data_IF_247113727558
#
_entry.id   IF_247113727558
#
_cell.length_a   1.000
_cell.length_b   1.000
_cell.length_c   1.000
_cell.angle_alpha   90.00
_cell.angle_beta   90.00
_cell.angle_gamma   90.00
#
_symmetry.space_group_name_H-M   'P 1'
#
loop_
_entity.id
_entity.type
_entity.pdbx_description
1 polymer ?
#
# COMPACT_ATOMS: atom_id res chain seq x y z
N UNK A 1 44.54 32.57 26.55
CA UNK A 1 44.33 32.82 27.75
C UNK A 1 42.57 33.83 27.47
N UNK A 2 41.67 32.86 27.24
CA UNK A 2 40.15 33.75 27.88
C UNK A 2 39.43 32.93 28.42
N UNK A 3 39.10 32.97 30.17
CA UNK A 3 38.91 32.12 30.96
C UNK A 3 37.11 32.08 30.91
N UNK A 4 36.09 31.41 30.40
CA UNK A 4 34.72 31.36 31.36
C UNK A 4 34.02 32.18 31.52
N UNK A 5 32.59 31.81 30.96
CA UNK A 5 31.40 31.95 32.02
C UNK A 5 30.17 30.58 31.63
N UNK A 6 30.13 30.11 32.61
CA UNK A 6 29.18 28.80 32.87
C UNK A 6 27.48 29.36 33.42
N UNK A 7 26.69 29.31 33.13
CA UNK A 7 25.20 29.10 33.94
C UNK A 7 24.23 27.94 32.62
N UNK A 8 24.03 27.25 32.98
CA UNK A 8 23.04 26.37 34.35
C UNK A 8 21.42 26.75 33.52
N UNK A 9 21.52 25.40 32.52
CA UNK A 9 20.23 24.26 33.33
C UNK A 9 19.02 24.17 34.03
N UNK A 10 18.15 23.83 32.78
CA UNK A 10 16.76 23.44 33.38
C UNK A 10 15.96 23.04 32.29
N UNK A 11 15.55 21.40 31.73
CA UNK A 11 13.92 20.38 32.63
C UNK A 11 12.94 21.23 31.75
N UNK A 12 12.39 19.99 30.88
CA UNK A 12 11.62 18.70 31.17
C UNK A 12 10.88 18.18 30.33
N UNK A 13 10.96 16.97 29.86
CA UNK A 13 9.80 16.27 29.82
C UNK A 13 8.65 16.54 29.22
N UNK A 14 7.48 15.43 28.25
CA UNK A 14 7.36 14.66 27.66
C UNK A 14 6.39 14.41 27.21
N UNK A 15 6.16 13.33 26.36
CA UNK A 15 5.01 12.39 25.72
C UNK A 15 4.13 13.35 25.38
N UNK A 16 4.22 13.95 23.73
CA UNK A 16 3.27 13.85 22.64
C UNK A 16 2.26 12.94 22.59
N UNK A 17 0.82 12.47 23.15
CA UNK A 17 -0.02 11.07 23.06
C UNK A 17 -0.62 11.24 21.44
N UNK A 18 -0.42 10.08 20.42
CA UNK A 18 -1.23 10.45 19.52
C UNK A 18 -2.88 10.31 19.68
N UNK A 19 -3.18 11.57 18.86
CA UNK A 19 -4.71 11.35 18.95
C UNK A 19 -4.49 12.22 17.04
N UNK A 20 -5.92 11.62 16.47
CA UNK A 20 -6.47 11.94 15.59
C UNK A 20 -5.90 12.83 14.60
N UNK A 21 -5.90 11.75 13.28
CA UNK A 21 -6.49 12.61 12.00
C UNK A 21 -7.31 13.60 11.96
N UNK A 22 -6.89 14.77 11.39
CA UNK A 22 -7.74 15.90 11.23
C UNK A 22 -7.14 16.99 10.92
N UNK A 23 -7.19 18.06 9.25
CA UNK A 23 -6.45 18.91 9.70
C UNK A 23 -7.06 20.47 9.38
N UNK A 24 -6.45 21.09 9.27
CA UNK A 24 -6.98 22.42 9.04
C UNK A 24 -6.76 23.65 9.91
N UNK A 25 -5.36 24.76 10.05
CA UNK A 25 -5.63 25.80 10.01
C UNK A 25 -6.04 27.05 11.38
N UNK A 26 -5.75 27.67 12.20
CA UNK A 26 -5.52 29.19 11.48
C UNK A 26 -5.35 30.08 12.71
N UNK A 27 -4.05 31.11 13.02
CA UNK A 27 -3.61 31.95 13.92
C UNK A 27 -3.42 33.04 12.88
N UNK A 28 -4.30 34.75 13.17
CA UNK A 28 -3.95 35.60 12.55
C UNK A 28 -5.46 36.59 13.18
N UNK A 29 -5.16 36.90 14.12
CA UNK A 29 -6.37 38.30 14.18
C UNK A 29 -7.27 39.02 13.29
N UNK A 30 -8.28 39.50 14.01
CA UNK A 30 -9.62 40.39 13.08
C UNK A 30 -10.27 40.64 13.99
N UNK A 31 -10.46 42.11 14.65
CA UNK A 31 -11.31 42.66 15.71
C UNK A 31 -12.78 42.84 14.94
N UNK A 32 -13.79 42.35 16.11
CA UNK A 32 -14.80 42.65 16.50
C UNK A 32 -15.96 43.45 15.99
N UNK A 33 -17.18 42.97 15.94
CA UNK A 33 -18.34 43.23 16.17
C UNK A 33 -19.20 42.14 16.51
N UNK A 34 -20.36 42.46 17.46
CA UNK A 34 -21.00 41.31 18.04
C UNK A 34 -22.37 41.71 17.23
N UNK A 35 -22.38 39.58 16.90
CA UNK A 35 -24.04 39.44 16.82
C UNK A 35 -24.46 37.96 16.85
N UNK A 36 -25.33 38.01 17.99
CA UNK A 36 -26.05 36.70 18.63
C UNK A 36 -26.03 35.96 17.08
N UNK A 37 -25.71 34.52 17.33
CA UNK A 37 -26.84 33.33 16.47
C UNK A 37 -26.48 31.79 17.28
N UNK A 38 -27.00 31.32 16.70
CA UNK A 38 -27.87 30.46 17.66
C UNK A 38 -27.42 29.00 18.34
N UNK A 39 -27.47 28.64 19.20
CA UNK A 39 -27.28 26.93 19.24
C UNK A 39 -28.09 25.78 18.74
N UNK A 40 -27.13 25.59 17.55
CA UNK A 40 -28.04 24.01 16.75
C UNK A 40 -27.61 22.73 17.26
N UNK A 41 -28.65 21.89 17.42
CA UNK A 41 -28.54 20.66 18.09
C UNK A 41 -27.54 19.48 17.86
N UNK A 42 -27.33 18.79 18.94
CA UNK A 42 -26.81 17.66 18.46
C UNK A 42 -27.70 16.89 17.92
N UNK A 43 -27.54 15.36 17.17
CA UNK A 43 -28.00 14.40 16.95
C UNK A 43 -27.33 13.40 18.17
N UNK A 44 -28.15 13.07 19.32
CA UNK A 44 -28.10 11.22 19.74
C UNK A 44 -28.83 10.79 19.05
N UNK A 45 -28.07 9.43 18.39
CA UNK A 45 -28.89 8.23 17.77
C UNK A 45 -28.69 7.29 18.89
N UNK A 46 -29.16 6.69 19.32
CA UNK A 46 -29.57 5.54 20.72
C UNK A 46 -29.41 4.36 19.55
N UNK A 47 -28.71 3.27 20.10
CA UNK A 47 -29.08 1.50 19.50
C UNK A 47 -30.27 0.79 19.84
N UNK A 48 -31.02 1.28 18.77
CA UNK A 48 -32.72 -0.21 18.70
C UNK A 48 -33.15 -0.21 17.42
N UNK A 49 -32.90 -1.56 16.95
CA UNK A 49 -33.11 -2.15 15.48
C UNK A 49 -32.67 -3.37 14.81
N UNK A 50 -33.26 -4.57 16.28
CA UNK A 50 -33.07 -5.77 15.12
C UNK A 50 -33.98 -6.07 14.23
N UNK A 51 -33.12 -6.06 12.79
CA UNK A 51 -33.30 -6.29 11.72
C UNK A 51 -32.43 -7.99 11.48
N UNK A 52 -33.78 -9.16 11.64
CA UNK A 52 -33.83 -10.54 11.24
C UNK A 52 -33.82 -9.97 9.66
N UNK A 53 -32.58 -11.40 8.62
CA UNK A 53 -32.95 -11.32 7.40
C UNK A 53 -33.88 -12.82 7.37
N UNK A 54 -34.98 -12.77 6.57
CA UNK A 54 -35.76 -13.71 6.29
C UNK A 54 -35.25 -14.88 4.96
N UNK A 55 -35.47 -15.97 5.37
CA UNK A 55 -35.27 -17.34 4.57
C UNK A 55 -36.26 -16.80 3.29
N UNK A 56 -35.79 -17.19 1.94
CA UNK A 56 -36.55 -17.76 1.19
C UNK A 56 -36.18 -18.05 0.27
N UNK A 57 -35.82 -19.68 0.39
CA UNK A 57 -35.46 -21.03 -0.73
C UNK A 57 -36.36 -20.25 -2.17
N UNK A 58 -35.67 -20.71 -3.28
CA UNK A 58 -36.19 -21.94 -4.12
C UNK A 58 -36.26 -21.59 -5.63
N UNK A 59 -35.52 -22.72 -6.18
CA UNK A 59 -35.48 -23.36 -8.05
C UNK A 59 -34.30 -23.12 -8.37
N UNK A 60 -33.55 -24.13 -9.23
CA UNK A 60 -34.19 -25.28 -9.26
C UNK A 60 -33.57 -25.08 -10.97
N UNK A 61 -33.03 -26.18 -11.06
CA UNK A 61 -33.40 -27.00 -12.66
C UNK A 61 -32.18 -26.84 -14.11
N UNK A 62 -30.88 -27.69 -14.17
CA UNK A 62 -30.70 -28.26 -15.32
C UNK A 62 -29.79 -27.68 -16.70
N UNK A 63 -28.97 -27.98 -17.14
CA UNK A 63 -28.12 -28.59 -18.76
C UNK A 63 -28.20 -27.43 -19.66
N UNK A 64 -27.04 -27.77 -20.06
CA UNK A 64 -26.86 -26.49 -21.36
C UNK A 64 -25.27 -26.93 -21.66
N UNK A 65 -24.95 -28.00 -22.05
CA UNK A 65 -23.41 -27.96 -22.64
C UNK A 65 -23.03 -27.30 -23.63
N UNK A 66 -22.15 -26.76 -24.01
CA UNK A 66 -21.22 -26.80 -25.52
C UNK A 66 -20.20 -26.89 -25.53
N UNK A 67 -19.67 -27.46 -26.12
CA UNK A 67 -18.36 -28.07 -26.14
C UNK A 67 -17.38 -27.32 -27.09
N UNK A 68 -15.64 -27.46 -26.88
CA UNK A 68 -14.91 -26.53 -27.81
C UNK A 68 -14.27 -25.72 -27.04
N UNK A 69 -12.79 -25.32 -27.21
CA UNK A 69 -11.96 -26.55 -27.43
C UNK A 69 -10.60 -25.90 -27.29
N UNK A 70 -9.53 -26.96 -26.61
CA UNK A 70 -7.85 -26.60 -26.56
C UNK A 70 -7.01 -25.52 -26.08
N UNK A 71 -6.18 -25.62 -24.89
CA UNK A 71 -5.14 -26.42 -24.95
C UNK A 71 -4.68 -26.91 -23.70
N UNK A 72 -4.17 -28.02 -23.42
CA UNK A 72 -3.35 -28.80 -22.74
C UNK A 72 -2.24 -28.02 -22.26
N UNK A 73 -1.57 -27.18 -21.16
CA UNK A 73 -0.33 -27.40 -20.70
C UNK A 73 -0.69 -27.18 -19.33
N UNK A 74 -0.01 -28.60 -18.47
CA UNK A 74 -0.03 -28.45 -17.07
C UNK A 74 1.07 -27.82 -16.63
N UNK A 75 0.29 -27.44 -15.03
CA UNK A 75 1.01 -27.09 -13.43
C UNK A 75 0.22 -27.42 -12.50
N UNK A 76 0.45 -28.69 -11.73
CA UNK A 76 -0.44 -28.75 -10.70
C UNK A 76 -0.01 -27.73 -9.21
N UNK A 77 -0.63 -27.35 -8.40
CA UNK A 77 -0.47 -26.93 -7.17
C UNK A 77 -0.57 -25.55 -6.72
N UNK A 78 -1.99 -24.99 -6.13
CA UNK A 78 -2.50 -23.74 -5.46
C UNK A 78 -3.05 -23.11 -6.74
N UNK A 79 -4.31 -22.98 -6.32
CA UNK A 79 -5.11 -21.67 -7.24
C UNK A 79 -4.29 -20.47 -7.43
N UNK A 80 -3.44 -20.21 -8.04
CA UNK A 80 -3.19 -18.91 -8.48
C UNK A 80 -3.58 -18.36 -9.71
N UNK A 81 -4.36 -17.48 -9.37
CA UNK A 81 -4.81 -16.65 -10.06
C UNK A 81 -4.06 -16.67 -11.78
N UNK A 82 -4.52 -17.48 -12.35
CA UNK A 82 -4.24 -16.88 -14.00
C UNK A 82 -3.74 -15.51 -14.44
N UNK A 83 -2.49 -15.12 -14.60
CA UNK A 83 -1.92 -13.93 -15.24
C UNK A 83 -0.97 -13.33 -16.73
N UNK A 84 -1.57 -12.73 -16.75
CA UNK A 84 -0.76 -12.38 -17.86
C UNK A 84 -0.06 -12.97 -18.52
N UNK A 85 0.31 -13.05 -19.87
CA UNK A 85 1.54 -13.34 -20.42
C UNK A 85 3.02 -11.83 -20.75
N UNK A 86 3.55 -12.35 -20.66
CA UNK A 86 4.66 -11.18 -20.84
C UNK A 86 4.10 -10.07 -22.51
N UNK A 87 3.70 -10.71 -23.62
CA UNK A 87 2.39 -9.83 -24.63
C UNK A 87 1.63 -9.42 -24.43
N UNK A 88 0.70 -9.62 -23.28
CA UNK A 88 -0.31 -8.59 -22.55
C UNK A 88 0.01 -7.51 -21.40
N UNK A 89 1.05 -7.70 -21.06
CA UNK A 89 1.70 -6.66 -20.04
C UNK A 89 1.95 -4.86 -20.91
N UNK A 90 0.64 -4.44 -20.92
CA UNK A 90 0.25 -2.83 -21.88
C UNK A 90 -0.06 -1.92 -20.68
N UNK A 91 0.47 -1.19 -20.19
CA UNK A 91 -0.53 -0.18 -19.62
C UNK A 91 -1.27 0.65 -20.18
N UNK A 92 -2.14 1.36 -19.50
CA UNK A 92 -3.24 2.40 -20.37
C UNK A 92 -2.99 3.50 -20.80
N UNK A 93 -1.64 3.85 -19.91
CA UNK A 93 -0.82 5.16 -20.94
C UNK A 93 0.75 4.82 -21.26
N UNK A 94 1.08 4.90 -22.33
CA UNK A 94 2.64 4.93 -22.27
C UNK A 94 3.37 3.45 -22.61
N UNK A 95 4.09 3.30 -22.23
CA UNK A 95 5.33 1.48 -23.07
C UNK A 95 5.70 1.44 -21.36
N UNK A 96 5.68 0.46 -21.42
CA UNK A 96 6.56 -0.21 -20.20
C UNK A 96 8.14 -0.60 -20.76
N UNK A 97 9.68 -0.51 -20.34
CA UNK A 97 10.59 -1.43 -20.36
C UNK A 97 10.50 -2.79 -20.72
N UNK A 98 11.88 -3.07 -21.08
CA UNK A 98 11.69 -4.72 -21.16
C UNK A 98 11.82 -5.10 -19.87
N UNK A 99 13.11 -4.41 -18.97
CA UNK A 99 13.19 -4.61 -17.13
C UNK A 99 12.05 -4.64 -16.59
N UNK A 100 10.63 -3.56 -16.78
CA UNK A 100 9.87 -3.62 -16.16
C UNK A 100 8.86 -4.62 -16.79
N UNK A 101 8.96 -5.03 -17.89
CA UNK A 101 7.97 -5.97 -18.64
C UNK A 101 8.56 -7.77 -17.77
N UNK A 102 9.70 -7.51 -17.59
CA UNK A 102 10.49 -9.23 -16.86
C UNK A 102 9.94 -9.09 -15.48
N UNK A 103 10.02 -8.11 -14.60
CA UNK A 103 9.48 -7.56 -13.29
C UNK A 103 7.67 -8.35 -13.22
N UNK A 104 7.09 -8.03 -14.13
CA UNK A 104 5.70 -8.11 -14.35
C UNK A 104 5.10 -9.53 -14.85
N UNK A 105 6.03 -10.06 -15.56
CA UNK A 105 5.85 -11.49 -15.57
C UNK A 105 5.63 -12.52 -14.87
N UNK A 106 4.39 -13.00 -14.97
CA UNK A 106 3.77 -13.94 -13.90
C UNK A 106 3.00 -13.22 -12.20
N UNK A 107 2.99 -12.08 -12.26
CA UNK A 107 2.76 -11.29 -11.40
C UNK A 107 1.27 -10.58 -11.22
N UNK A 108 1.05 -9.67 -12.66
CA UNK A 108 -0.09 -9.41 -12.79
C UNK A 108 -1.27 -10.52 -12.95
N UNK A 109 -2.38 -10.35 -12.11
CA UNK A 109 -3.73 -10.74 -12.48
C UNK A 109 -4.37 -10.62 -14.07
N UNK A 110 -5.04 -11.41 -14.23
CA UNK A 110 -5.99 -10.67 -15.22
C UNK A 110 -6.93 -10.02 -14.66
N UNK A 111 -7.73 -9.25 -15.42
CA UNK A 111 -8.41 -7.88 -14.95
C UNK A 111 -7.50 -6.72 -14.01
N UNK A 112 -6.32 -7.04 -13.85
CA UNK A 112 -5.52 -5.88 -12.81
C UNK A 112 -4.75 -5.09 -14.06
N UNK A 113 -4.59 -3.97 -13.52
CA UNK A 113 -3.78 -3.22 -14.26
C UNK A 113 -2.20 -3.42 -14.22
N UNK A 114 -1.33 -3.77 -15.40
CA UNK A 114 0.29 -3.73 -15.05
C UNK A 114 0.80 -2.93 -14.54
N UNK A 115 0.04 -1.31 -14.60
CA UNK A 115 0.86 -0.43 -14.06
C UNK A 115 1.03 -0.30 -12.25
N UNK A 116 -0.30 -0.59 -12.35
CA UNK A 116 -0.68 -0.73 -10.38
C UNK A 116 0.30 -1.86 -10.13
N UNK A 117 0.57 -2.87 -10.78
CA UNK A 117 1.19 -3.91 -9.71
C UNK A 117 3.04 -3.24 -10.65
N UNK A 118 3.06 -2.98 -11.06
CA UNK A 118 4.44 -2.30 -11.40
C UNK A 118 4.88 -1.20 -9.99
N UNK A 119 3.88 -0.65 -10.10
CA UNK A 119 3.76 0.62 -8.77
C UNK A 119 4.04 0.34 -7.81
N UNK A 120 3.70 -0.79 -7.07
CA UNK A 120 3.65 -2.15 -5.70
C UNK A 120 5.35 -2.48 -5.68
N UNK A 121 5.99 -2.65 -6.98
CA UNK A 121 7.29 -2.92 -6.95
C UNK A 121 8.37 -1.54 -7.11
N UNK A 122 8.01 -0.26 -7.66
CA UNK A 122 8.66 0.72 -7.14
C UNK A 122 8.76 0.98 -5.89
N UNK A 123 7.59 0.80 -5.00
CA UNK A 123 7.30 1.34 -3.68
C UNK A 123 8.21 0.12 -3.22
N UNK A 124 8.54 -1.09 -3.11
CA UNK A 124 9.26 -2.08 -2.85
C UNK A 124 10.92 -1.55 -2.74
N UNK A 125 11.31 -1.50 -4.09
CA UNK A 125 12.49 -0.62 -4.08
C UNK A 125 12.68 0.98 -3.45
N UNK A 126 11.61 1.85 -2.95
CA UNK A 126 11.77 3.15 -2.13
C UNK A 126 12.07 2.55 -0.69
N UNK A 127 11.51 1.28 -0.09
CA UNK A 127 11.18 0.69 1.42
C UNK A 127 12.63 0.37 1.03
N UNK A 128 13.26 -0.92 0.03
CA UNK A 128 14.26 -1.10 0.25
C UNK A 128 15.26 0.11 0.24
N UNK A 129 15.52 0.85 -0.33
CA UNK A 129 16.49 2.45 -0.49
C UNK A 129 16.42 3.16 1.13
N UNK A 130 15.21 3.28 2.01
CA UNK A 130 15.05 4.04 2.96
C UNK A 130 15.92 3.30 4.05
N UNK A 131 15.31 1.82 4.03
CA UNK A 131 16.47 0.99 4.85
C UNK A 131 17.39 0.88 4.84
N UNK A 132 18.32 0.85 3.71
CA UNK A 132 19.57 0.75 3.42
C UNK A 132 19.97 2.05 3.58
N UNK A 133 19.35 3.01 3.25
CA UNK A 133 19.57 4.22 3.55
C UNK A 133 19.92 4.12 5.75
N UNK A 134 19.45 4.10 6.00
CA UNK A 134 18.88 3.72 7.29
C UNK A 134 20.09 2.78 8.00
N UNK A 135 20.13 1.59 7.53
CA UNK A 135 21.03 0.46 8.24
C UNK A 135 21.33 -0.66 6.32
N UNK A 136 22.40 -0.79 6.41
CA UNK A 136 22.69 -1.58 4.92
C UNK A 136 22.24 -3.20 5.75
N UNK A 137 22.37 -3.40 6.38
CA UNK A 137 22.37 -4.77 7.66
C UNK A 137 21.03 -4.89 8.07
N UNK A 138 20.17 -3.92 8.04
CA UNK A 138 18.69 -3.77 8.19
C UNK A 138 17.96 -4.30 6.85
N UNK A 139 18.30 -4.02 5.81
CA UNK A 139 17.65 -3.98 4.78
C UNK A 139 17.99 -5.53 4.36
N UNK A 140 19.40 -5.99 4.80
CA UNK A 140 19.37 -7.21 4.19
C UNK A 140 18.60 -8.24 4.95
N UNK A 141 18.43 -8.25 6.06
CA UNK A 141 17.89 -8.68 7.36
C UNK A 141 15.86 -9.07 6.65
N UNK A 142 15.60 -7.54 6.48
CA UNK A 142 14.32 -7.17 5.98
C UNK A 142 14.06 -8.42 4.62
N UNK A 143 14.74 -8.13 3.62
CA UNK A 143 15.18 -9.03 2.31
C UNK A 143 14.97 -10.14 2.44
N UNK A 144 15.76 -10.77 3.42
CA UNK A 144 15.81 -12.42 3.99
C UNK A 144 14.54 -13.03 4.45
N UNK A 145 14.53 -12.07 5.57
CA UNK A 145 13.47 -12.46 6.48
C UNK A 145 11.48 -12.18 5.60
N UNK A 146 11.56 -11.55 4.24
CA UNK A 146 10.49 -11.11 3.46
C UNK A 146 9.71 -9.91 4.18
N UNK A 147 10.37 -8.92 4.99
CA UNK A 147 9.03 -8.12 5.75
C UNK A 147 9.11 -7.17 4.03
N UNK A 148 9.58 -7.09 3.26
CA UNK A 148 9.55 -6.48 1.82
C UNK A 148 9.13 -7.46 0.75
N UNK A 149 7.84 -7.12 0.34
CA UNK A 149 7.04 -7.70 -0.32
C UNK A 149 7.87 -7.97 -1.87
N UNK A 150 8.30 -9.04 -3.10
CA UNK A 150 8.85 -9.00 -3.54
C UNK A 150 10.11 -8.26 -3.95
N UNK A 151 10.76 -7.94 -2.99
CA UNK A 151 12.30 -7.33 -3.06
C UNK A 151 13.45 -8.41 -3.63
N UNK A 152 13.46 -9.15 -3.73
CA UNK A 152 14.19 -9.95 -4.76
C UNK A 152 14.25 -9.57 -6.22
N UNK A 153 13.19 -9.56 -6.45
CA UNK A 153 12.37 -9.25 -8.33
C UNK A 153 12.53 -8.13 -7.94
N UNK A 154 12.18 -7.55 -7.23
CA UNK A 154 12.41 -5.51 -7.48
C UNK A 154 13.89 -5.05 -7.53
N UNK A 155 14.88 -6.15 -6.80
CA UNK A 155 16.30 -5.29 -6.86
C UNK A 155 16.98 -6.19 -7.92
N UNK A 156 16.23 -7.12 -8.82
CA UNK A 156 16.78 -7.57 -9.75
C UNK A 156 16.40 -6.95 -10.98
N UNK A 157 15.25 -6.49 -11.12
CA UNK A 157 14.82 -5.89 -12.27
C UNK A 157 14.51 -4.08 -12.09
N UNK A 158 14.08 -3.99 -11.55
CA UNK A 158 13.73 -2.40 -11.01
C UNK A 158 14.67 -1.41 -10.17
N UNK A 159 15.44 -2.21 -9.13
CA UNK A 159 16.57 -1.08 -8.65
C UNK A 159 17.61 -1.80 -8.57
N UNK A 160 18.75 -2.31 -10.05
CA UNK A 160 19.64 -2.84 -9.74
C UNK A 160 20.59 -2.50 -8.22
N UNK A 161 20.90 -1.30 -8.43
CA UNK A 161 21.95 -0.40 -7.66
C UNK A 161 21.86 -0.97 -6.36
N UNK A 162 20.62 -1.76 -6.00
CA UNK A 162 20.66 -2.64 -4.41
C UNK A 162 21.39 -4.47 -4.59
N UNK A 163 21.22 -4.72 -5.70
CA UNK A 163 22.34 -6.17 -5.67
C UNK A 163 22.92 -6.65 -4.83
N UNK A 164 24.09 -5.73 -4.29
CA UNK A 164 24.40 -6.05 -2.81
C UNK A 164 24.38 -6.48 -1.43
N UNK A 165 22.60 -6.05 -1.74
CA UNK A 165 21.80 -6.33 -0.84
C UNK A 165 21.28 -8.17 -0.45
N UNK A 166 21.84 -8.76 -1.59
CA UNK A 166 21.35 -9.74 -2.19
C UNK A 166 22.39 -10.88 -2.01
N UNK A 167 23.64 -10.37 -0.80
CA UNK A 167 24.64 -11.08 -1.16
C UNK A 167 24.77 -11.51 0.88
#
# INVERSE_FOLDING_TARGET
>A
MARRAVAAVMMTAATAVLAGCGGGGHGGENRATASERPAVSAPAIGPDGTAEPTDTATGGGKDGGSSGSSDTSGSSGSSKQATLPKSQLTPATGTFTDQQKDYLVGKVPKGMDPAAVLQTGQESCDRIANTADASPKLAKQAIADGEIADAKDAITYLCPKYKSLLK
#
